data_IF_852614516133
#
_entry.id   IF_852614516133
#
_cell.length_a   1.000
_cell.length_b   1.000
_cell.length_c   1.000
_cell.angle_alpha   90.00
_cell.angle_beta   90.00
_cell.angle_gamma   90.00
#
_symmetry.space_group_name_H-M   'P 1'
#
loop_
_entity.id
_entity.type
_entity.pdbx_description
1 polymer ?
#
# COMPACT_ATOMS: atom_id res chain seq x y z
N UNK A 1 12.69 4.39 -23.06
CA UNK A 1 13.45 4.34 -21.64
C UNK A 1 12.81 5.55 -20.98
N UNK A 2 11.68 5.52 -20.28
CA UNK A 2 11.08 6.36 -19.58
C UNK A 2 11.76 6.20 -18.03
N UNK A 3 12.08 7.43 -18.26
CA UNK A 3 13.04 8.09 -16.79
C UNK A 3 11.96 8.64 -16.02
N UNK A 4 10.85 7.59 -15.15
CA UNK A 4 10.00 8.24 -14.12
C UNK A 4 10.45 7.40 -12.54
N UNK A 5 11.88 6.88 -12.67
CA UNK A 5 12.23 5.95 -11.82
C UNK A 5 12.76 6.82 -10.11
N UNK A 6 12.41 8.02 -10.27
CA UNK A 6 13.01 8.59 -9.14
C UNK A 6 12.66 9.27 -8.16
N UNK A 7 11.06 8.73 -7.83
CA UNK A 7 9.93 9.23 -6.93
C UNK A 7 9.63 7.78 -6.14
N UNK A 8 10.52 7.37 -5.19
CA UNK A 8 10.27 5.80 -4.43
C UNK A 8 10.75 5.86 -3.13
N UNK A 9 10.73 6.59 -2.08
CA UNK A 9 10.53 5.68 -0.70
C UNK A 9 8.98 5.96 0.26
N UNK A 10 8.72 5.08 0.94
CA UNK A 10 7.96 5.26 1.77
C UNK A 10 8.76 5.60 2.86
N UNK A 11 9.37 6.17 3.58
CA UNK A 11 9.83 6.24 4.86
C UNK A 11 9.94 7.38 5.60
N UNK A 12 9.55 7.22 6.88
CA UNK A 12 9.77 8.09 8.24
C UNK A 12 10.25 7.25 9.13
N UNK A 13 10.76 6.18 9.46
CA UNK A 13 11.56 5.66 10.62
C UNK A 13 11.07 4.21 11.46
N UNK A 14 11.20 3.15 10.02
CA UNK A 14 11.30 1.87 10.68
C UNK A 14 9.94 1.18 10.74
N UNK A 15 9.69 0.17 10.20
CA UNK A 15 9.61 0.12 8.76
C UNK A 15 8.66 -0.93 8.06
N UNK A 16 7.76 0.71 7.31
CA UNK A 16 6.70 0.19 6.17
C UNK A 16 7.69 -0.89 5.14
N UNK A 17 8.50 -0.52 4.93
CA UNK A 17 9.76 -1.61 4.26
C UNK A 17 9.75 -3.17 4.67
N UNK A 18 9.07 -3.63 5.77
CA UNK A 18 9.48 -5.18 6.48
C UNK A 18 7.61 -5.68 6.31
N UNK A 19 6.43 -4.25 6.26
CA UNK A 19 5.10 -4.19 6.43
C UNK A 19 5.22 -4.66 4.30
N UNK A 20 5.68 -3.79 3.82
CA UNK A 20 5.92 -4.17 2.29
C UNK A 20 6.76 -5.23 1.82
N UNK A 21 7.68 -5.77 2.79
CA UNK A 21 8.33 -6.92 2.46
C UNK A 21 7.87 -8.01 3.34
N UNK A 22 6.78 -8.01 4.03
CA UNK A 22 6.13 -9.04 4.38
C UNK A 22 5.06 -9.02 3.01
N UNK A 23 4.41 -8.26 3.10
CA UNK A 23 3.41 -8.38 1.99
C UNK A 23 3.86 -8.58 0.52
N UNK A 24 4.83 -8.41 0.10
CA UNK A 24 5.39 -8.55 -1.26
C UNK A 24 6.34 -10.36 -1.19
N UNK A 25 7.00 -10.74 0.05
CA UNK A 25 7.14 -11.52 0.19
C UNK A 25 6.24 -12.90 0.69
N UNK A 26 5.24 -12.19 1.25
CA UNK A 26 4.42 -13.16 1.34
C UNK A 26 3.68 -13.17 -0.17
N UNK A 27 3.47 -12.35 -1.51
CA UNK A 27 2.94 -12.45 -2.51
C UNK A 27 3.65 -14.07 -2.94
N UNK A 28 4.79 -14.36 -2.60
CA UNK A 28 5.36 -16.16 -2.39
C UNK A 28 4.63 -16.95 -1.72
N UNK A 29 3.76 -16.40 -0.55
CA UNK A 29 3.28 -17.26 0.49
C UNK A 29 2.33 -17.20 0.59
N UNK A 30 1.25 -16.22 -0.16
CA UNK A 30 -0.03 -15.86 -0.19
C UNK A 30 -1.01 -17.34 -1.25
N UNK A 31 -0.34 -18.34 -1.09
CA UNK A 31 -0.65 -19.66 -1.72
C UNK A 31 -1.98 -20.08 -1.46
N UNK A 32 -2.08 -19.98 0.35
CA UNK A 32 -3.47 -20.11 0.30
C UNK A 32 -4.52 -19.03 0.33
N UNK A 33 -6.18 -19.95 -0.12
CA UNK A 33 -7.16 -18.91 -0.24
C UNK A 33 -7.51 -18.20 0.67
N UNK A 34 -7.04 -18.33 1.98
CA UNK A 34 -7.91 -17.67 3.39
C UNK A 34 -6.54 -16.45 3.43
N UNK A 35 -5.49 -16.35 3.10
CA UNK A 35 -4.98 -15.10 3.12
C UNK A 35 -4.96 -14.11 2.17
N UNK A 36 -5.55 -14.53 0.72
CA UNK A 36 -6.07 -13.66 0.00
C UNK A 36 -7.21 -13.22 0.20
N UNK A 37 -8.13 -13.85 0.90
CA UNK A 37 -9.34 -13.39 1.05
C UNK A 37 -9.00 -12.30 2.15
N UNK A 38 -8.29 -12.74 3.35
CA UNK A 38 -7.73 -11.78 4.21
C UNK A 38 -7.38 -10.10 3.79
N UNK A 39 -6.72 -10.11 2.80
CA UNK A 39 -6.10 -8.88 1.93
C UNK A 39 -7.50 -8.16 1.51
N UNK A 40 -8.03 -8.90 0.44
CA UNK A 40 -9.10 -8.21 -0.30
C UNK A 40 -10.28 -7.81 1.11
N UNK A 41 -10.23 -8.86 1.93
CA UNK A 41 -11.07 -7.90 3.29
C UNK A 41 -10.79 -6.92 3.80
N UNK A 42 -9.70 -6.65 4.20
CA UNK A 42 -8.68 -5.43 4.62
C UNK A 42 -8.72 -4.56 3.66
N UNK A 43 -8.94 -4.02 2.32
CA UNK A 43 -8.43 -3.49 1.26
C UNK A 43 -9.74 -2.79 1.20
N UNK A 44 -11.17 -4.05 1.53
CA UNK A 44 -11.90 -3.54 1.52
C UNK A 44 -12.77 -2.81 2.67
N UNK A 45 -12.07 -2.69 3.57
CA UNK A 45 -12.55 -1.86 4.73
C UNK A 45 -11.70 -0.48 4.91
N UNK A 46 -10.84 -0.32 3.73
CA UNK A 46 -10.10 0.83 3.18
C UNK A 46 -11.66 2.10 2.93
N UNK A 47 -11.07 3.32 3.22
CA UNK A 47 -11.60 4.46 2.19
C UNK A 47 -11.29 4.24 1.00
N UNK A 48 -11.89 4.54 -0.16
CA UNK A 48 -11.61 4.75 -1.50
C UNK A 48 -10.56 5.54 -2.14
N UNK A 49 -10.63 6.61 -1.50
CA UNK A 49 -9.07 7.46 -1.60
C UNK A 49 -8.04 6.51 -1.25
N UNK A 50 -8.17 6.15 -0.21
CA UNK A 50 -6.62 4.87 0.40
C UNK A 50 -6.75 3.89 -0.21
N UNK A 51 -7.60 3.26 -0.33
CA UNK A 51 -7.66 1.93 -1.75
C UNK A 51 -6.99 2.28 -2.87
N UNK A 52 -7.54 3.12 -3.21
CA UNK A 52 -6.97 3.55 -4.97
C UNK A 52 -5.17 3.71 -4.79
N UNK A 53 -5.25 4.76 -4.01
CA UNK A 53 -3.89 5.14 -3.84
C UNK A 53 -2.79 3.78 -3.37
N UNK A 54 -3.48 2.80 -2.53
CA UNK A 54 -2.50 1.90 -2.30
C UNK A 54 -2.89 0.81 -3.38
N UNK A 55 -3.94 0.68 -4.37
CA UNK A 55 -3.74 0.54 -5.55
C UNK A 55 -2.64 0.82 -6.62
N UNK A 56 -2.87 1.84 -6.75
CA UNK A 56 -2.42 2.59 -7.76
C UNK A 56 -0.63 2.24 -7.25
N UNK A 57 0.22 2.46 -6.23
CA UNK A 57 1.45 2.31 -5.73
C UNK A 57 1.81 0.74 -5.88
N UNK A 58 1.37 0.06 -5.23
CA UNK A 58 1.94 -1.55 -5.14
C UNK A 58 1.39 -2.40 -6.52
N UNK A 59 0.49 -2.14 -7.67
CA UNK A 59 -0.24 -2.68 -8.65
C UNK A 59 0.16 -1.87 -9.77
N UNK A 60 -0.15 -0.77 -9.94
CA UNK A 60 -0.02 0.36 -10.66
C UNK A 60 1.48 0.62 -11.00
N UNK A 61 2.32 0.43 -10.22
CA UNK A 61 3.82 0.65 -10.02
C UNK A 61 3.91 2.25 -10.13
N UNK A 62 2.76 2.77 -9.65
CA UNK A 62 2.73 4.82 -9.41
C UNK A 62 3.89 4.92 -8.22
N UNK A 63 4.34 6.42 -8.81
CA UNK A 63 5.36 7.03 -8.10
C UNK A 63 3.83 7.65 -6.83
N UNK A 64 4.52 7.98 -5.82
CA UNK A 64 3.05 9.14 -4.49
C UNK A 64 2.74 10.26 -5.89
N UNK A 65 3.86 10.98 -6.62
CA UNK A 65 3.62 12.19 -7.40
C UNK A 65 2.42 11.51 -8.57
N UNK A 66 2.69 10.82 -9.11
CA UNK A 66 1.58 10.39 -10.34
C UNK A 66 0.73 9.78 -9.62
N UNK A 67 0.36 9.14 -8.50
CA UNK A 67 -0.71 8.90 -7.83
C UNK A 67 -1.42 10.58 -6.99
N UNK A 68 -0.68 11.22 -6.84
CA UNK A 68 -1.26 12.35 -6.30
C UNK A 68 -1.89 13.36 -7.80
N UNK A 69 -1.56 13.18 -8.59
CA UNK A 69 -1.68 13.54 -10.09
C UNK A 69 -3.16 13.39 -10.00
N UNK A 70 -3.10 11.68 -10.49
CA UNK A 70 -4.31 11.01 -10.68
C UNK A 70 -5.50 11.21 -9.70
N UNK A 71 -5.15 11.56 -8.86
CA UNK A 71 -6.26 11.63 -7.38
C UNK A 71 -6.31 13.28 -7.26
N UNK A 72 -5.88 13.75 -8.07
CA UNK A 72 -6.10 15.61 -7.67
C UNK A 72 -6.02 16.13 -6.66
N UNK A 73 -4.76 15.65 -5.55
CA UNK A 73 -4.45 15.57 -4.38
C UNK A 73 -3.32 15.67 -4.28
N UNK A 74 -2.40 16.41 -2.93
CA UNK A 74 -0.54 16.59 -2.67
C UNK A 74 -0.29 15.44 -2.42
N UNK A 75 0.77 15.20 -3.16
CA UNK A 75 1.73 13.99 -2.82
C UNK A 75 2.09 13.86 -1.29
N UNK A 76 2.20 14.69 -0.12
CA UNK A 76 1.97 14.43 1.16
C UNK A 76 0.44 13.90 1.66
N UNK A 77 -0.69 14.47 1.23
CA UNK A 77 -1.89 13.58 1.16
C UNK A 77 -1.51 12.00 1.10
N UNK A 78 -1.64 11.79 -0.12
CA UNK A 78 -1.05 10.29 -0.73
C UNK A 78 -0.18 10.02 0.29
N UNK A 79 0.99 10.27 0.66
CA UNK A 79 1.87 9.85 1.81
C UNK A 79 1.43 9.37 2.93
N UNK A 80 0.20 10.40 3.64
CA UNK A 80 -0.44 10.13 4.91
C UNK A 80 -1.50 9.40 4.42
N UNK A 81 -1.75 8.94 3.07
CA UNK A 81 -3.12 8.11 2.90
C UNK A 81 -2.43 6.56 2.90
N UNK A 82 -1.62 6.29 2.57
CA UNK A 82 -0.45 5.53 2.16
C UNK A 82 -0.42 4.52 3.54
N UNK A 83 0.47 6.07 4.32
CA UNK A 83 1.11 5.17 5.41
C UNK A 83 -0.37 4.94 6.67
N UNK A 84 -1.30 5.53 6.46
CA UNK A 84 -2.61 5.38 7.86
C UNK A 84 -3.50 4.23 7.11
N UNK A 85 -3.43 3.62 5.67
CA UNK A 85 -3.78 2.47 5.71
C UNK A 85 -2.99 1.12 6.03
N UNK A 86 -1.82 1.19 5.20
CA UNK A 86 -0.38 0.07 5.75
C UNK A 86 -1.16 0.34 7.35
N UNK A 87 -0.48 1.10 8.28
CA UNK A 87 -0.76 1.10 9.96
C UNK A 87 -2.67 -0.23 10.18
N UNK A 88 -3.19 0.34 9.29
CA UNK A 88 -4.24 0.26 9.59
C UNK A 88 -4.68 -1.39 9.61
N UNK A 89 -3.75 -1.85 7.94
CA UNK A 89 -3.61 -3.37 7.62
C UNK A 89 -2.99 -3.95 8.46
N UNK A 90 -2.01 -3.35 9.05
CA UNK A 90 -1.19 -3.76 10.46
C UNK A 90 -2.00 -4.36 11.40
N UNK A 91 -2.67 -3.14 11.89
CA UNK A 91 -3.47 -4.19 12.88
C UNK A 91 -4.66 -4.72 12.90
N UNK A 92 -5.11 -4.68 11.41
CA UNK A 92 -6.03 -5.66 11.24
C UNK A 92 -5.62 -7.25 11.12
N UNK A 93 -4.16 -7.50 10.72
CA UNK A 93 -3.44 -8.44 10.36
C UNK A 93 -2.96 -9.20 12.14
N UNK A 94 -2.73 -8.46 13.12
CA UNK A 94 -2.77 -9.10 14.54
C UNK A 94 -3.72 -9.47 15.15
N UNK A 95 -4.71 -8.57 15.05
CA UNK A 95 -5.89 -8.54 15.35
C UNK A 95 -6.56 -10.65 14.62
N UNK A 96 -6.60 -10.58 13.53
CA UNK A 96 -7.24 -11.43 12.76
C UNK A 96 -6.02 -13.00 13.43
N UNK A 97 -5.02 -12.30 13.73
CA UNK A 97 -4.28 -14.10 14.55
C UNK A 97 -4.27 -14.65 15.55
#
# INVERSE_FOLDING_TARGET
MDARRADRPVDAGLPTAEVLKALVEHESRFSTVEEHDALARWMGRLGEAERRAVFCYFWGELSQSDIAERLGVSQMAVSRMLTRALDRMRTWAVESA
#
